data_IF_077404373524
#
_entry.id   IF_077404373524
#
_cell.length_a   1.000
_cell.length_b   1.000
_cell.length_c   1.000
_cell.angle_alpha   90.00
_cell.angle_beta   90.00
_cell.angle_gamma   90.00
#
_symmetry.space_group_name_H-M   'P 1'
#
loop_
_entity.id
_entity.type
_entity.pdbx_description
1 polymer ?
#
# COMPACT_ATOMS: atom_id res chain seq x y z
N UNK A 1 -2.92 17.79 25.78
CA UNK A 1 -3.22 18.20 25.03
C UNK A 1 -2.89 17.68 23.78
N UNK A 2 -1.81 16.85 23.67
CA UNK A 2 -0.96 16.31 22.89
C UNK A 2 -1.86 15.41 21.59
N UNK A 3 -2.30 14.00 23.08
CA UNK A 3 -3.40 12.83 22.52
C UNK A 3 -4.89 13.74 22.13
N UNK A 4 -5.24 14.63 22.67
CA UNK A 4 -6.89 15.12 22.03
C UNK A 4 -6.46 15.91 20.25
N UNK A 5 -4.90 15.94 20.60
CA UNK A 5 -4.15 16.45 19.08
C UNK A 5 -4.27 15.33 18.22
N UNK A 6 -3.61 14.59 18.52
CA UNK A 6 -2.99 13.19 17.88
C UNK A 6 -4.69 12.43 17.40
N UNK A 7 -5.92 12.64 18.26
CA UNK A 7 -6.96 11.66 18.73
C UNK A 7 -7.11 12.76 16.66
N UNK A 8 -7.78 13.78 17.47
CA UNK A 8 -8.17 14.64 15.77
C UNK A 8 -7.47 14.24 14.80
N UNK A 9 -6.31 14.23 14.60
CA UNK A 9 -5.42 13.85 13.43
C UNK A 9 -5.96 12.56 13.02
N UNK A 10 -5.93 11.46 13.59
CA UNK A 10 -6.19 10.32 13.49
C UNK A 10 -7.64 10.10 12.48
N UNK A 11 -8.54 10.67 13.20
CA UNK A 11 -10.04 10.47 12.91
C UNK A 11 -9.89 11.21 11.35
N UNK A 12 -9.57 12.58 11.14
CA UNK A 12 -9.54 13.03 10.02
C UNK A 12 -8.57 12.68 8.80
N UNK A 13 -7.17 12.25 9.18
CA UNK A 13 -6.60 11.32 8.36
C UNK A 13 -7.22 10.09 7.93
N UNK A 14 -8.08 9.61 9.06
CA UNK A 14 -8.71 8.45 8.62
C UNK A 14 -9.94 8.60 7.54
N UNK A 15 -10.19 9.35 8.10
CA UNK A 15 -11.53 9.91 6.85
C UNK A 15 -11.17 10.17 5.70
N UNK A 16 -10.57 11.15 5.22
CA UNK A 16 -9.27 11.46 4.41
C UNK A 16 -9.17 10.31 3.43
N UNK A 17 -8.39 9.52 4.28
CA UNK A 17 -7.73 7.92 3.48
C UNK A 17 -8.78 6.99 2.97
N UNK A 18 -10.01 6.97 3.92
CA UNK A 18 -10.76 5.98 3.83
C UNK A 18 -11.96 6.09 2.28
N UNK A 19 -12.51 7.91 2.72
CA UNK A 19 -12.93 8.67 1.44
C UNK A 19 -12.45 8.83 -0.16
N UNK A 20 -11.54 9.05 0.33
CA UNK A 20 -10.20 9.52 -0.76
C UNK A 20 -10.31 8.26 -1.51
N UNK A 21 -9.94 7.17 -0.73
CA UNK A 21 -9.53 5.32 -1.54
C UNK A 21 -10.82 4.99 -2.19
N UNK A 22 -12.02 4.94 -1.24
CA UNK A 22 -13.11 4.77 -2.27
C UNK A 22 -13.74 4.88 -2.99
N UNK A 23 -13.49 6.59 -2.93
CA UNK A 23 -13.70 8.04 -4.55
C UNK A 23 -12.53 7.31 -5.68
N UNK A 24 -11.63 6.88 -5.21
CA UNK A 24 -10.12 6.55 -6.22
C UNK A 24 -11.01 5.12 -7.36
N UNK A 25 -10.63 4.07 -6.25
CA UNK A 25 -11.57 2.55 -6.87
C UNK A 25 -12.69 2.85 -7.71
N UNK A 26 -13.74 3.70 -6.82
CA UNK A 26 -15.15 3.90 -7.79
C UNK A 26 -14.88 5.04 -9.04
N UNK A 27 -13.68 5.41 -8.99
CA UNK A 27 -13.53 6.32 -10.27
C UNK A 27 -12.55 5.23 -11.18
N UNK A 28 -11.68 4.25 -10.98
CA UNK A 28 -11.37 3.44 -11.71
C UNK A 28 -12.48 2.61 -11.87
N UNK A 29 -13.50 1.98 -11.33
CA UNK A 29 -14.21 0.77 -11.40
C UNK A 29 -15.03 1.62 -13.24
N UNK A 30 -15.38 3.03 -12.65
CA UNK A 30 -16.26 3.56 -13.39
C UNK A 30 -15.44 4.09 -15.33
N UNK A 31 -14.35 3.91 -14.65
CA UNK A 31 -13.55 4.63 -16.09
C UNK A 31 -13.46 3.66 -17.24
N UNK A 32 -14.31 4.04 -18.37
CA UNK A 32 -14.74 3.24 -19.81
C UNK A 32 -13.21 2.07 -20.12
N UNK A 33 -12.96 1.43 -20.39
CA UNK A 33 -11.84 1.09 -20.95
C UNK A 33 -12.62 0.06 -22.45
N UNK A 34 -12.42 1.68 -23.70
CA UNK A 34 -12.76 0.95 -25.09
C UNK A 34 -12.24 -0.31 -25.88
N UNK A 35 -10.84 -0.72 -25.28
CA UNK A 35 -10.31 -1.33 -25.78
C UNK A 35 -10.00 -2.35 -25.44
N UNK A 36 -9.61 -4.17 -25.41
CA UNK A 36 -9.14 -5.17 -25.19
C UNK A 36 -7.27 -4.93 -25.48
N UNK A 37 -6.76 -4.56 -25.05
CA UNK A 37 -5.29 -4.06 -25.28
C UNK A 37 -4.37 -5.00 -23.64
N UNK A 38 -4.57 -6.43 -23.43
CA UNK A 38 -3.82 -7.23 -22.94
C UNK A 38 -2.64 -7.41 -23.59
N UNK A 39 -1.36 -7.16 -22.51
CA UNK A 39 -0.16 -7.57 -22.64
C UNK A 39 -0.06 -8.71 -22.91
N UNK A 40 0.50 -9.24 -24.55
CA UNK A 40 1.02 -10.33 -24.72
C UNK A 40 2.27 -11.11 -24.30
N UNK A 41 2.03 -12.34 -23.86
CA UNK A 41 1.55 -13.02 -24.12
C UNK A 41 0.48 -13.24 -22.97
N UNK A 42 -1.48 -13.23 -23.59
CA UNK A 42 -2.48 -12.90 -22.57
C UNK A 42 -3.11 -14.12 -22.28
N UNK A 43 -3.76 -14.34 -21.35
CA UNK A 43 -4.76 -15.28 -21.57
C UNK A 43 -6.36 -15.37 -21.81
N UNK A 44 -6.70 -16.24 -22.44
CA UNK A 44 -7.57 -16.11 -23.45
C UNK A 44 -9.35 -16.63 -22.61
N UNK A 45 -8.84 -16.76 -21.10
CA UNK A 45 -9.77 -17.23 -20.50
C UNK A 45 -9.99 -16.67 -19.28
N UNK A 46 -10.88 -16.47 -18.29
CA UNK A 46 -10.95 -15.74 -17.14
C UNK A 46 -10.04 -16.11 -16.16
N UNK A 47 -10.29 -17.44 -15.77
CA UNK A 47 -9.18 -18.36 -14.68
C UNK A 47 -7.93 -18.16 -15.00
N UNK A 48 -7.56 -17.98 -16.20
CA UNK A 48 -6.29 -17.29 -16.90
C UNK A 48 -5.74 -16.03 -16.71
N UNK A 49 -6.54 -15.21 -16.95
CA UNK A 49 -6.32 -13.58 -15.87
C UNK A 49 -6.41 -13.85 -14.75
N UNK A 50 -6.74 -14.29 -13.61
CA UNK A 50 -6.98 -14.44 -12.71
C UNK A 50 -5.74 -15.16 -11.94
N UNK A 51 -5.29 -15.65 -12.80
CA UNK A 51 -3.70 -16.39 -12.46
C UNK A 51 -2.55 -15.65 -12.95
N UNK A 52 -2.90 -14.79 -13.67
CA UNK A 52 -1.73 -14.06 -14.09
C UNK A 52 -1.86 -13.07 -12.93
N UNK A 53 -3.18 -12.39 -13.23
CA UNK A 53 -3.21 -10.86 -11.60
C UNK A 53 -2.66 -11.59 -10.32
N UNK A 54 -2.49 -12.84 -10.29
CA UNK A 54 -2.76 -13.17 -8.71
C UNK A 54 -0.74 -13.46 -8.90
N UNK A 55 -0.18 -13.78 -9.96
CA UNK A 55 0.95 -14.22 -9.93
C UNK A 55 1.89 -12.61 -9.77
N UNK A 56 1.20 -11.31 -10.37
CA UNK A 56 1.82 -10.03 -10.56
C UNK A 56 1.67 -9.49 -9.32
N UNK A 57 0.18 -10.12 -8.66
CA UNK A 57 -0.02 -8.98 -7.10
C UNK A 57 1.21 -9.67 -5.96
N UNK A 58 1.21 -11.17 -5.93
CA UNK A 58 1.98 -11.76 -5.02
C UNK A 58 3.46 -11.80 -5.46
N UNK A 59 4.04 -12.71 -6.30
CA UNK A 59 5.34 -12.79 -6.60
C UNK A 59 6.05 -11.31 -7.72
N UNK A 60 5.37 -10.50 -8.61
CA UNK A 60 5.84 -9.53 -9.15
C UNK A 60 6.69 -9.86 -10.18
N UNK A 61 5.77 -11.31 -10.85
CA UNK A 61 6.29 -12.33 -11.92
C UNK A 61 6.94 -11.26 -12.98
N UNK A 62 6.00 -10.06 -13.62
CA UNK A 62 6.83 -9.40 -14.95
C UNK A 62 8.06 -8.49 -14.30
N UNK A 63 8.23 -8.33 -13.06
CA UNK A 63 9.21 -7.62 -12.11
C UNK A 63 10.24 -8.92 -12.24
N UNK A 64 10.61 -9.58 -11.94
CA UNK A 64 11.17 -11.04 -11.47
C UNK A 64 12.01 -11.14 -12.98
N UNK A 65 11.26 -11.19 -13.69
CA UNK A 65 11.87 -11.62 -15.55
C UNK A 65 12.39 -10.67 -16.01
N UNK A 66 12.23 -8.93 -15.51
CA UNK A 66 12.74 -7.75 -16.04
C UNK A 66 14.04 -7.82 -15.36
N UNK A 67 13.99 -7.41 -13.61
CA UNK A 67 15.17 -7.42 -13.32
C UNK A 67 15.51 -7.89 -11.84
N UNK A 68 15.91 -8.50 -11.39
CA UNK A 68 16.04 -9.76 -9.93
C UNK A 68 16.67 -8.96 -9.29
N UNK A 69 17.56 -7.84 -9.37
CA UNK A 69 17.72 -6.88 -8.32
C UNK A 69 16.60 -6.07 -7.41
N UNK A 70 15.92 -5.18 -8.55
CA UNK A 70 14.83 -4.61 -8.50
C UNK A 70 13.76 -5.30 -7.84
N UNK A 71 13.50 -6.32 -8.17
CA UNK A 71 12.51 -7.67 -7.43
C UNK A 71 12.77 -8.11 -6.08
N UNK A 72 14.03 -8.22 -5.95
CA UNK A 72 14.22 -8.88 -4.57
C UNK A 72 14.38 -7.82 -3.53
N UNK A 73 14.90 -6.29 -3.89
CA UNK A 73 14.41 -5.63 -2.55
C UNK A 73 13.02 -4.96 -2.60
N UNK A 74 11.83 -4.96 -3.88
CA UNK A 74 10.72 -4.54 -3.75
C UNK A 74 9.86 -5.94 -3.29
N UNK A 75 10.45 -7.08 -3.28
CA UNK A 75 9.89 -8.07 -2.30
C UNK A 75 10.45 -8.08 -1.49
N UNK A 76 11.42 -7.48 -0.91
CA UNK A 76 11.40 -7.34 0.56
C UNK A 76 10.82 -6.52 1.49
N UNK A 77 10.79 -5.45 0.91
CA UNK A 77 10.17 -4.52 0.98
C UNK A 77 8.54 -4.68 1.07
N UNK A 78 7.78 -4.78 0.21
CA UNK A 78 6.45 -5.50 0.19
C UNK A 78 5.66 -6.57 1.11
N UNK A 79 6.85 -7.68 1.30
CA UNK A 79 6.47 -8.83 1.92
C UNK A 79 5.91 -8.48 3.36
N UNK A 80 7.34 -7.34 3.62
CA UNK A 80 7.78 -6.92 4.97
C UNK A 80 6.98 -6.11 5.88
N UNK A 81 6.24 -5.10 4.80
CA UNK A 81 5.41 -4.24 4.91
C UNK A 81 4.09 -4.67 4.75
N UNK A 82 3.70 -6.05 4.51
CA UNK A 82 2.51 -6.79 4.68
C UNK A 82 2.73 -7.48 5.69
N UNK A 83 3.55 -7.86 6.99
CA UNK A 83 3.77 -8.84 7.65
C UNK A 83 3.77 -7.48 8.72
N UNK A 84 4.34 -6.40 8.79
CA UNK A 84 4.31 -5.29 9.75
C UNK A 84 3.05 -4.92 9.97
N UNK A 85 2.40 -4.10 8.84
CA UNK A 85 1.14 -4.05 9.27
C UNK A 85 0.15 -4.77 9.63
N UNK A 86 -0.23 -6.27 9.22
CA UNK A 86 -1.05 -7.52 9.98
C UNK A 86 -0.34 -7.24 11.32
N UNK A 87 1.03 -7.22 11.94
CA UNK A 87 1.16 -7.52 13.70
C UNK A 87 0.60 -6.21 14.21
N UNK A 88 0.81 -5.07 13.66
CA UNK A 88 -0.02 -3.81 13.98
C UNK A 88 -1.18 -4.03 14.59
N UNK A 89 -2.08 -4.89 14.01
CA UNK A 89 -3.28 -5.34 14.10
C UNK A 89 -3.64 -5.40 15.81
N UNK A 90 -2.57 -5.98 16.55
CA UNK A 90 -2.43 -5.79 18.20
C UNK A 90 -2.88 -5.10 18.96
N UNK A 91 -3.08 -3.20 18.34
CA UNK A 91 -3.05 -2.39 19.06
C UNK A 91 -4.33 -1.72 18.62
N UNK A 92 -5.27 -2.98 17.73
CA UNK A 92 -6.61 -2.46 17.64
C UNK A 92 -7.66 -3.58 17.88
N UNK A 93 -7.01 -4.55 19.20
CA UNK A 93 -7.68 -6.05 19.54
C UNK A 93 -7.49 -6.15 20.62
N UNK A 94 -8.61 -6.81 21.65
CA UNK A 94 -8.48 -7.04 22.92
C UNK A 94 -9.38 -8.08 22.99
N UNK A 95 -9.31 -9.37 23.24
CA UNK A 95 -8.08 -9.85 23.06
C UNK A 95 -7.32 -10.29 22.08
N UNK A 96 -5.97 -10.02 21.97
CA UNK A 96 -5.34 -10.10 20.66
C UNK A 96 -5.43 -11.37 19.92
N UNK A 97 -6.12 -11.55 18.82
CA UNK A 97 -6.41 -12.72 18.25
C UNK A 97 -4.95 -13.68 17.74
N UNK A 98 -5.15 -14.67 18.14
CA UNK A 98 -3.90 -16.08 18.00
C UNK A 98 -2.90 -15.48 17.00
N UNK A 99 -3.66 -15.50 16.09
CA UNK A 99 -2.40 -15.68 14.57
C UNK A 99 -1.88 -14.25 14.46
N UNK A 100 -2.26 -13.26 15.04
CA UNK A 100 -1.53 -11.85 15.45
C UNK A 100 -0.59 -12.27 16.24
N UNK A 101 -0.65 -12.89 17.54
CA UNK A 101 0.34 -13.27 18.38
C UNK A 101 1.28 -13.89 17.56
N UNK A 102 1.00 -15.15 17.20
CA UNK A 102 2.23 -16.05 16.74
C UNK A 102 2.83 -15.05 15.39
N UNK A 103 2.43 -13.85 14.84
CA UNK A 103 3.53 -13.37 14.12
C UNK A 103 4.11 -11.93 14.37
N UNK A 104 3.57 -12.00 15.61
CA UNK A 104 4.65 -10.53 16.63
C UNK A 104 6.11 -10.63 16.47
N UNK A 105 6.82 -12.11 16.62
CA UNK A 105 8.26 -12.27 16.69
C UNK A 105 8.90 -12.01 15.17
N UNK A 106 8.36 -12.67 14.56
CA UNK A 106 8.55 -12.43 12.85
C UNK A 106 8.36 -11.15 11.95
N UNK A 107 7.42 -9.77 12.90
CA UNK A 107 6.54 -8.40 12.21
C UNK A 107 8.33 -7.96 13.10
N UNK A 108 9.08 -8.02 13.92
CA UNK A 108 10.06 -7.58 14.26
C UNK A 108 11.35 -7.18 13.20
N UNK A 109 11.97 -8.79 12.87
CA UNK A 109 12.91 -8.90 11.39
C UNK A 109 12.21 -8.45 10.38
N UNK A 110 10.64 -8.24 10.20
CA UNK A 110 10.26 -7.43 9.26
C UNK A 110 10.53 -5.81 9.29
N UNK A 111 10.45 -5.53 10.05
CA UNK A 111 10.94 -4.04 10.02
C UNK A 111 12.26 -3.98 9.92
N UNK A 112 12.80 -4.63 10.70
CA UNK A 112 14.49 -4.59 9.61
C UNK A 112 14.48 -4.60 8.43
N UNK A 113 13.66 -5.76 7.84
CA UNK A 113 13.72 -6.35 6.13
C UNK A 113 13.32 -5.20 5.50
N UNK A 114 12.29 -4.80 6.14
CA UNK A 114 11.46 -3.62 5.32
C UNK A 114 12.09 -2.16 5.43
N UNK A 115 13.04 -1.91 6.28
CA UNK A 115 14.30 -0.70 6.44
C UNK A 115 15.22 -0.80 4.73
N UNK A 116 15.94 -2.17 5.25
CA UNK A 116 16.68 -2.46 4.29
C UNK A 116 16.66 -2.56 2.74
N UNK A 117 14.90 -3.16 2.96
CA UNK A 117 14.62 -3.20 1.29
C UNK A 117 14.12 -1.61 0.83
N UNK A 118 13.67 -0.61 1.59
CA UNK A 118 13.63 0.83 1.40
C UNK A 118 14.76 1.83 0.85
N UNK A 119 15.71 0.80 2.08
CA UNK A 119 17.03 1.70 1.75
C UNK A 119 17.43 1.74 0.57
N UNK A 120 17.80 0.23 -0.09
CA UNK A 120 18.34 -0.23 -1.58
C UNK A 120 16.95 0.48 -2.58
N UNK A 121 16.14 0.29 -1.87
CA UNK A 121 15.51 1.03 -3.34
C UNK A 121 15.58 2.48 -3.25
N UNK A 122 16.02 3.09 -2.70
CA UNK A 122 16.16 4.47 -2.66
C UNK A 122 17.89 4.69 -3.11
N UNK A 123 18.25 4.02 -2.70
CA UNK A 123 20.04 4.18 -3.58
C UNK A 123 19.49 3.44 -4.28
N UNK A 124 18.97 2.15 -5.04
CA UNK A 124 19.01 2.80 -6.25
C UNK A 124 18.31 3.71 -7.66
N UNK A 125 17.38 4.57 -6.55
CA UNK A 125 17.18 5.55 -7.32
C UNK A 125 17.97 6.94 -7.54
N UNK A 126 19.42 6.91 -6.37
CA UNK A 126 20.07 7.71 -6.56
C UNK A 126 21.23 7.75 -7.39
N UNK A 127 21.43 6.21 -7.17
CA UNK A 127 22.82 5.62 -7.97
C UNK A 127 22.66 5.35 -9.18
N UNK A 128 21.52 4.75 -9.87
CA UNK A 128 21.50 4.45 -11.11
C UNK A 128 21.39 6.05 -11.93
N UNK A 129 21.69 6.22 -13.10
CA UNK A 129 21.83 7.11 -13.77
C UNK A 129 20.10 7.10 -14.49
N UNK A 130 20.07 6.18 -15.05
CA UNK A 130 18.98 5.83 -15.95
C UNK A 130 17.51 6.26 -15.18
N UNK A 131 17.55 5.35 -13.88
CA UNK A 131 16.58 5.61 -12.47
C UNK A 131 16.55 6.94 -12.26
N UNK A 132 17.56 7.99 -11.68
CA UNK A 132 17.99 9.21 -11.47
C UNK A 132 17.30 10.23 -12.31
N UNK A 133 17.69 9.78 -13.81
CA UNK A 133 16.73 10.80 -14.98
C UNK A 133 15.38 10.45 -14.82
N UNK A 134 14.90 9.83 -14.77
CA UNK A 134 13.33 9.32 -14.65
C UNK A 134 12.53 9.90 -13.38
N UNK A 135 13.43 10.13 -12.55
CA UNK A 135 12.76 10.09 -11.10
C UNK A 135 12.04 11.49 -10.63
N UNK A 136 10.94 11.66 -10.04
CA UNK A 136 10.43 13.11 -9.71
C UNK A 136 10.54 12.69 -7.83
N UNK A 137 10.50 14.28 -7.71
CA UNK A 137 10.52 14.48 -6.26
C UNK A 137 9.87 13.90 -5.57
N UNK A 138 8.68 13.24 -5.51
CA UNK A 138 7.47 12.70 -5.16
C UNK A 138 8.03 11.18 -4.69
N UNK A 139 9.02 10.78 -5.92
CA UNK A 139 8.87 9.04 -5.78
C UNK A 139 10.38 9.22 -4.53
N UNK A 140 11.33 10.22 -4.47
CA UNK A 140 12.39 10.30 -3.20
C UNK A 140 11.38 10.53 -1.91
N UNK A 141 10.60 11.16 -1.88
CA UNK A 141 9.63 12.23 -0.76
C UNK A 141 8.75 10.45 -0.10
N UNK A 142 7.91 9.60 -0.81
CA UNK A 142 7.51 8.59 -0.25
C UNK A 142 8.53 7.63 -0.02
N UNK A 143 9.51 7.35 -0.15
CA UNK A 143 10.47 6.40 0.49
C UNK A 143 11.27 7.16 1.51
N UNK A 144 11.37 8.17 1.61
CA UNK A 144 11.93 8.86 2.77
C UNK A 144 10.92 8.82 3.53
N UNK A 145 9.84 9.04 3.51
CA UNK A 145 8.51 9.01 4.69
C UNK A 145 8.31 7.82 5.17
N UNK A 146 8.67 6.70 4.20
CA UNK A 146 8.49 4.94 4.70
C UNK A 146 9.47 4.42 5.41
N UNK A 147 10.51 5.40 5.16
CA UNK A 147 12.03 5.04 5.83
C UNK A 147 12.14 5.59 6.80
N UNK A 148 11.36 6.79 7.01
CA UNK A 148 11.62 7.39 8.44
C UNK A 148 10.43 6.92 9.69
N UNK A 149 9.24 6.24 9.05
CA UNK A 149 8.14 5.22 10.01
C UNK A 149 8.88 3.65 10.40
N UNK A 150 9.30 3.17 9.12
CA UNK A 150 10.32 2.05 9.33
C UNK A 150 11.28 1.97 10.81
N UNK A 151 12.12 3.30 10.47
CA UNK A 151 13.41 3.57 11.96
C UNK A 151 13.21 3.77 12.88
N UNK A 152 12.23 5.04 13.01
CA UNK A 152 11.44 5.46 13.89
C UNK A 152 10.49 4.36 14.89
N UNK A 153 9.57 3.45 14.13
CA UNK A 153 9.25 2.11 14.70
C UNK A 153 10.53 1.02 15.38
N UNK A 154 11.25 0.70 14.94
CA UNK A 154 12.85 0.31 15.18
C UNK A 154 13.06 0.85 16.62
N UNK A 155 13.64 2.26 16.23
CA UNK A 155 13.87 2.31 17.42
C UNK A 155 13.52 2.89 18.68
N UNK A 156 12.25 2.92 18.67
CA UNK A 156 11.27 2.45 19.62
C UNK A 156 11.18 1.40 20.37
N UNK A 157 11.71 0.26 19.21
CA UNK A 157 11.86 -1.20 19.78
C UNK A 157 12.95 -1.44 20.48
N UNK A 158 14.24 -1.08 19.99
CA UNK A 158 15.44 -1.40 20.14
C UNK A 158 16.34 -0.36 21.09
N UNK A 159 15.78 0.80 21.01
CA UNK A 159 16.36 1.92 21.82
C UNK A 159 15.12 2.83 22.77
N UNK A 160 14.39 3.17 22.41
CA UNK A 160 13.81 3.97 23.55
C UNK A 160 12.61 3.05 24.45
N UNK A 161 12.44 2.25 23.87
CA UNK A 161 11.49 1.33 24.73
C UNK A 161 10.13 1.72 24.87
N UNK A 162 9.16 2.33 23.85
CA UNK A 162 8.21 2.97 24.21
C UNK A 162 7.19 1.99 25.35
N UNK A 163 6.58 2.72 25.78
CA UNK A 163 5.17 1.85 26.61
C UNK A 163 4.10 1.69 25.53
N UNK A 164 4.08 0.15 25.21
CA UNK A 164 3.09 -0.30 24.34
C UNK A 164 1.81 -0.70 24.65
N UNK A 165 1.70 -0.60 25.73
CA UNK A 165 0.51 -1.36 26.71
C UNK A 165 -0.44 0.08 26.20
N UNK A 166 0.46 1.13 27.01
CA UNK A 166 -0.45 2.61 27.11
C UNK A 166 -1.00 3.27 25.44
N UNK A 167 0.12 2.94 24.31
CA UNK A 167 0.02 2.63 23.10
C UNK A 167 -1.53 2.21 22.77
N UNK A 168 -1.48 0.56 22.88
CA UNK A 168 -2.68 -0.09 22.76
C UNK A 168 -4.00 0.49 23.71
N UNK A 169 -3.67 0.88 25.06
CA UNK A 169 -5.07 1.36 25.24
C UNK A 169 -5.17 2.82 24.80
N UNK A 170 -4.31 3.62 23.91
CA UNK A 170 -4.88 4.89 23.80
C UNK A 170 -5.68 4.16 21.95
N UNK A 171 -5.37 3.77 20.86
CA UNK A 171 -5.86 3.14 19.75
C UNK A 171 -7.20 2.64 20.02
N UNK A 172 -7.32 1.24 20.89
CA UNK A 172 -8.47 1.10 21.12
C UNK A 172 -9.78 2.02 22.36
N UNK A 173 -8.69 3.07 22.63
CA UNK A 173 -9.98 4.28 23.41
C UNK A 173 -10.43 4.93 21.79
N UNK A 174 -9.49 5.10 20.85
CA UNK A 174 -10.11 5.68 19.77
C UNK A 174 -10.90 4.96 19.11
N UNK A 175 -11.10 3.65 19.07
CA UNK A 175 -11.89 2.73 18.61
C UNK A 175 -13.49 3.09 18.98
N UNK A 176 -14.07 3.23 20.27
CA UNK A 176 -14.48 3.55 21.09
C UNK A 176 -15.04 4.93 20.91
N UNK A 177 -14.38 5.81 20.60
CA UNK A 177 -14.92 7.15 20.96
C UNK A 177 -13.97 8.11 22.55
N UNK A 178 -13.46 7.07 23.36
CA UNK A 178 -13.04 7.34 24.46
C UNK A 178 -11.63 7.63 24.38
N UNK A 179 -11.07 8.80 24.14
CA UNK A 179 -9.40 9.10 23.92
C UNK A 179 -9.15 9.34 25.12
N UNK A 180 -7.94 8.24 25.46
CA UNK A 180 -6.84 7.88 26.34
C UNK A 180 -5.86 8.97 26.42
N UNK A 181 -5.03 8.67 27.35
CA UNK A 181 -3.74 9.51 27.58
C UNK A 181 -2.68 8.49 26.39
N UNK A 182 -2.28 9.58 25.49
CA UNK A 182 -1.12 9.18 24.76
C UNK A 182 0.23 9.15 25.07
N UNK A 183 1.38 8.09 25.62
CA UNK A 183 2.30 8.71 26.03
C UNK A 183 3.41 9.58 25.67
N UNK A 184 3.63 10.31 26.25
CA UNK A 184 4.72 11.57 26.24
C UNK A 184 5.85 10.93 25.65
N UNK A 185 6.46 10.74 24.60
CA UNK A 185 7.51 9.86 23.97
C UNK A 185 7.74 11.12 22.59
N UNK A 186 9.18 11.58 22.19
CA UNK A 186 8.79 12.24 21.09
C UNK A 186 9.17 11.59 19.72
N UNK A 187 10.14 10.16 20.08
CA UNK A 187 10.16 9.34 18.70
C UNK A 187 8.84 8.98 18.66
N UNK A 188 7.70 8.73 19.51
CA UNK A 188 6.40 8.10 19.01
C UNK A 188 5.26 9.08 18.60
N UNK A 189 5.65 10.21 19.03
CA UNK A 189 5.22 11.51 18.48
C UNK A 189 5.59 11.67 16.74
N UNK A 190 6.81 11.33 16.53
CA UNK A 190 7.28 11.65 15.28
C UNK A 190 6.58 10.57 14.26
N UNK A 191 6.66 9.35 14.86
CA UNK A 191 6.25 7.70 14.35
C UNK A 191 5.01 8.35 13.81
N UNK A 192 3.69 8.11 14.95
CA UNK A 192 2.74 8.92 14.42
C UNK A 192 2.14 10.28 13.55
N UNK A 193 2.84 10.52 14.06
CA UNK A 193 2.87 12.16 12.81
C UNK A 193 3.16 11.77 11.26
N UNK A 194 4.36 10.84 11.22
CA UNK A 194 4.76 10.43 9.73
C UNK A 194 3.23 9.38 9.43
N UNK A 195 2.78 8.63 10.02
CA UNK A 195 1.68 7.58 9.51
C UNK A 195 0.28 8.68 9.37
N UNK A 196 -0.02 9.25 10.49
CA UNK A 196 -0.83 10.39 9.85
C UNK A 196 -0.52 10.93 8.66
N UNK A 197 0.79 11.29 8.09
CA UNK A 197 0.90 11.98 6.66
C UNK A 197 0.93 11.09 5.85
N UNK A 198 1.16 9.67 5.70
CA UNK A 198 0.91 9.09 5.16
C UNK A 198 -0.56 8.64 4.63
N UNK A 199 -1.28 8.21 5.69
CA UNK A 199 -2.76 8.07 5.34
C UNK A 199 -3.47 9.23 5.03
N UNK A 200 -3.24 10.70 4.95
CA UNK A 200 -3.53 11.81 4.43
C UNK A 200 -2.79 11.51 2.71
N UNK A 201 -1.92 11.24 2.38
CA UNK A 201 -1.48 11.42 1.34
C UNK A 201 -1.25 10.45 0.10
N UNK A 202 -1.97 9.09 0.64
CA UNK A 202 -2.09 7.72 0.44
C UNK A 202 -3.15 8.18 -1.21
N UNK A 203 -4.00 8.73 -0.93
CA UNK A 203 -5.31 8.75 -1.85
C UNK A 203 -5.19 9.66 -2.69
N UNK A 204 -4.22 10.45 -3.04
CA UNK A 204 -3.64 11.67 -3.96
C UNK A 204 -2.10 11.51 -4.86
N UNK A 205 -1.23 9.85 -4.29
CA UNK A 205 0.01 9.36 -4.18
C UNK A 205 -0.15 8.45 -5.34
N UNK A 206 1.50 7.88 -5.75
CA UNK A 206 1.74 6.56 -6.23
C UNK A 206 1.25 5.59 -6.04
N UNK A 207 1.08 5.57 -4.02
CA UNK A 207 0.72 4.64 -3.21
C UNK A 207 -0.93 3.83 -3.73
N UNK A 208 -1.45 4.58 -4.67
CA UNK A 208 -2.63 3.97 -4.99
C UNK A 208 -2.75 2.96 -6.41
N UNK A 209 -1.27 2.73 -6.86
CA UNK A 209 -0.62 1.08 -7.15
C UNK A 209 -1.61 0.15 -6.55
N UNK A 210 -1.89 0.35 -5.46
CA UNK A 210 -2.38 -0.93 -4.29
C UNK A 210 -3.75 -1.06 -4.72
N UNK A 211 -4.68 -0.79 -5.21
CA UNK A 211 -5.80 -0.92 -5.57
C UNK A 211 -6.02 -1.06 -6.90
N UNK A 212 -4.96 -0.14 -7.40
CA UNK A 212 -4.96 0.40 -9.27
C UNK A 212 -4.35 -0.78 -9.64
N UNK A 213 -3.57 -1.25 -9.49
CA UNK A 213 -3.18 -2.62 -10.21
C UNK A 213 -4.45 -3.83 -10.81
N UNK A 214 -5.57 -3.92 -10.15
CA UNK A 214 -6.59 -4.38 -10.25
C UNK A 214 -7.31 -3.89 -11.94
N UNK A 215 -7.47 -2.51 -11.93
CA UNK A 215 -8.25 -1.92 -13.13
C UNK A 215 -6.98 -1.53 -13.87
N UNK A 216 -5.64 -2.01 -14.29
CA UNK A 216 -5.58 -1.59 -15.12
C UNK A 216 -5.42 -2.74 -16.51
N UNK A 217 -5.97 -2.17 -17.66
CA UNK A 217 -6.46 -3.01 -19.13
C UNK A 217 -5.84 -4.00 -19.44
N UNK A 218 -4.40 -3.59 -19.57
CA UNK A 218 -3.27 -4.58 -19.62
C UNK A 218 -3.22 -5.63 -18.87
N UNK A 219 -3.63 -5.71 -17.72
CA UNK A 219 -3.39 -6.94 -17.02
C UNK A 219 -4.55 -7.37 -16.31
N UNK A 220 -6.08 -7.05 -16.62
CA UNK A 220 -6.78 -7.46 -16.35
C UNK A 220 -8.18 -7.66 -17.41
N UNK A 221 -7.49 -7.89 -18.48
CA UNK A 221 -8.38 -8.28 -19.46
C UNK A 221 -8.15 -9.70 -19.90
N UNK A 222 -8.85 -10.26 -21.20
CA UNK A 222 -9.00 -11.45 -21.65
C UNK A 222 -8.28 -10.86 -22.76
N UNK A 223 -7.60 -12.31 -23.71
CA UNK A 223 -7.36 -11.71 -25.22
C UNK A 223 -8.57 -12.71 -25.77
N UNK A 224 -9.19 -12.44 -26.25
CA UNK A 224 -10.58 -12.95 -26.86
C UNK A 224 -11.29 -12.09 -27.86
N UNK A 225 -10.16 -10.96 -29.02
CA UNK A 225 -11.13 -10.23 -29.38
C UNK A 225 -11.28 -11.24 -30.86
N UNK A 226 -11.02 -12.36 -31.06
CA UNK A 226 -11.46 -12.99 -32.11
C UNK A 226 -12.40 -13.79 -32.51
N UNK A 227 -12.66 -14.51 -31.01
CA UNK A 227 -13.26 -15.03 -30.29
C UNK A 227 -14.82 -14.48 -29.92
N UNK A 228 -14.61 -13.03 -29.21
CA UNK A 228 -15.88 -12.07 -29.17
C UNK A 228 -15.66 -11.11 -29.13
N UNK A 229 -16.20 -10.06 -30.24
CA UNK A 229 -16.15 -8.72 -30.45
C UNK A 229 -16.64 -7.89 -29.51
N UNK A 230 -15.45 -7.41 -28.65
CA UNK A 230 -15.19 -6.20 -27.69
C UNK A 230 -16.41 -5.04 -28.30
N UNK A 231 -17.18 -4.57 -27.24
CA UNK A 231 -18.28 -3.17 -27.82
C UNK A 231 -18.45 -2.33 -26.16
N UNK A 232 -17.68 -1.13 -26.38
CA UNK A 232 -17.84 -0.78 -25.60
C UNK A 232 -19.08 0.18 -25.10
N UNK A 233 -19.48 0.40 -24.15
CA UNK A 233 -20.91 1.21 -24.09
C UNK A 233 -21.34 2.15 -24.97
N UNK A 234 -20.46 3.43 -25.35
CA UNK A 234 -20.67 4.32 -26.08
C UNK A 234 -20.76 3.71 -27.66
N UNK A 235 -20.39 2.98 -28.23
CA UNK A 235 -19.93 1.89 -29.15
C UNK A 235 -21.29 1.26 -29.79
N UNK A 236 -22.06 0.79 -28.42
CA UNK A 236 -22.68 0.24 -28.29
C UNK A 236 -24.24 0.82 -28.96
N UNK A 237 -24.13 1.96 -28.02
CA UNK A 237 -25.33 3.14 -28.29
C UNK A 237 -25.39 3.51 -30.09
N UNK A 238 -24.36 4.03 -30.70
CA UNK A 238 -24.33 4.64 -31.64
C UNK A 238 -24.19 3.73 -32.89
N UNK A 239 -24.14 2.23 -32.30
CA UNK A 239 -24.88 1.42 -33.56
C UNK A 239 -26.22 1.08 -32.92
N UNK A 240 -27.02 1.33 -31.94
CA UNK A 240 -28.25 1.14 -31.63
C UNK A 240 -29.28 2.68 -32.35
N UNK A 241 -28.43 3.31 -32.14
CA UNK A 241 -28.95 4.81 -33.35
C UNK A 241 -28.86 4.73 -34.61
N UNK A 242 -28.61 3.78 -35.52
CA UNK A 242 -28.24 3.65 -36.77
C UNK A 242 -29.16 2.71 -37.51
N UNK A 243 -30.10 1.70 -36.43
CA UNK A 243 -30.63 0.87 -36.80
C UNK A 243 -32.64 1.58 -36.20
#
# INVERSE_FOLDING_TARGET
MASTVFAILFYLATLLFVVGLLYRISTYARTPAPLKIPTTPAPTTTGGVVLRMTREVVFFESLFKANLWTWGMGMLFHASLALVTLRHLRYFTDPVWAWVEFIQPFGIYAGITMLLGLLGLWARRLLVERIRYISTPSDHLMLVLLIGIAASGLMMKFVAHTDVIAVKGYFLGLMHFNVQVLPADLLLAGHLSMVVALLVVFPFSKLLHAPGVFFSPTRNQKDDPREKRHLSAWAAKLESEKN
#
